data_IF_279428231115
#
_entry.id   IF_279428231115
#
_cell.length_a   1.000
_cell.length_b   1.000
_cell.length_c   1.000
_cell.angle_alpha   90.00
_cell.angle_beta   90.00
_cell.angle_gamma   90.00
#
_symmetry.space_group_name_H-M   'P 1'
#
loop_
_entity.id
_entity.type
_entity.pdbx_description
1 polymer ?
#
# COMPACT_ATOMS: atom_id res chain seq x y z
N UNK A 1 -2.79 1.31 4.59
CA UNK A 1 -2.09 0.33 5.53
C UNK A 1 -2.05 0.59 7.05
N UNK A 2 -2.73 1.34 7.50
CA UNK A 2 -3.07 1.51 9.24
C UNK A 2 -3.46 0.08 9.72
N UNK A 3 -4.53 -0.68 9.04
CA UNK A 3 -4.64 -1.48 9.53
C UNK A 3 -4.54 -2.84 9.20
N UNK A 4 -2.66 -3.06 8.82
CA UNK A 4 -2.35 -4.32 8.09
C UNK A 4 -3.16 -5.07 6.73
N UNK A 5 -3.98 -4.71 6.25
CA UNK A 5 -5.04 -5.16 4.89
C UNK A 5 -4.07 -5.13 4.14
N UNK A 6 -4.14 -6.43 2.92
CA UNK A 6 -2.92 -6.36 1.92
C UNK A 6 -4.01 -6.59 1.13
N UNK A 7 -3.84 -6.39 -0.33
CA UNK A 7 -4.21 -5.60 -1.70
C UNK A 7 -4.26 -6.83 -2.62
N UNK A 8 -5.33 -6.54 -3.63
CA UNK A 8 -5.13 -6.79 -4.77
C UNK A 8 -5.45 -5.73 -5.75
N UNK A 9 -4.01 -4.89 -6.69
CA UNK A 9 -4.04 -4.22 -7.39
C UNK A 9 -5.24 -4.08 -8.75
N UNK A 10 -6.25 -2.96 -8.42
CA UNK A 10 -6.76 -3.33 -9.70
C UNK A 10 -7.21 -1.59 -10.25
N UNK A 11 -6.30 -0.92 -10.84
CA UNK A 11 -6.26 0.23 -10.97
C UNK A 11 -7.64 0.70 -12.23
N UNK A 12 -8.13 2.25 -12.38
CA UNK A 12 -8.75 2.42 -13.26
C UNK A 12 -8.42 3.75 -13.91
N UNK A 13 -8.00 4.33 -12.70
CA UNK A 13 -7.95 5.94 -13.92
C UNK A 13 -6.91 6.56 -13.08
N UNK A 14 -6.46 8.08 -13.58
CA UNK A 14 -5.40 8.90 -12.87
C UNK A 14 -4.49 8.00 -12.70
N UNK A 15 -3.60 8.21 -11.42
CA UNK A 15 -2.63 7.78 -10.86
C UNK A 15 -2.20 6.61 -10.62
N UNK A 16 -3.88 5.38 -10.46
CA UNK A 16 -3.28 4.39 -10.09
C UNK A 16 -2.58 3.53 -10.49
N UNK A 17 -2.77 3.48 -11.86
CA UNK A 17 -1.88 2.60 -12.77
C UNK A 17 -0.08 3.05 -12.20
N UNK A 18 -0.12 3.86 -11.70
CA UNK A 18 1.43 4.47 -11.17
C UNK A 18 1.39 4.26 -9.82
N UNK A 19 0.41 4.00 -9.24
CA UNK A 19 0.62 3.15 -7.20
C UNK A 19 0.44 2.05 -7.39
N UNK A 20 -0.24 1.36 -8.45
CA UNK A 20 -0.16 -0.32 -8.45
C UNK A 20 1.24 -0.92 -8.70
N UNK A 21 1.76 0.39 -9.72
CA UNK A 21 4.12 -0.33 -9.66
C UNK A 21 4.21 -0.28 -8.40
N UNK A 22 3.98 0.95 -7.63
CA UNK A 22 4.75 1.32 -5.87
C UNK A 22 4.36 0.08 -5.33
N UNK A 23 2.80 0.06 -5.29
CA UNK A 23 2.25 -0.89 -4.50
C UNK A 23 2.90 -2.32 -5.04
N UNK A 24 2.58 -2.95 -6.22
CA UNK A 24 3.12 -4.47 -6.25
C UNK A 24 4.83 -5.05 -6.33
N UNK A 25 5.28 -3.68 -6.82
CA UNK A 25 6.98 -3.82 -7.02
C UNK A 25 7.72 -2.92 -6.02
N UNK A 26 7.31 -1.79 -5.58
CA UNK A 26 7.99 -0.76 -4.59
C UNK A 26 8.31 -1.19 -3.30
N UNK A 27 6.93 -1.31 -2.68
CA UNK A 27 7.13 -1.80 -1.30
C UNK A 27 6.10 -3.23 -0.99
N UNK A 28 5.86 -3.94 -1.95
CA UNK A 28 5.35 -5.43 -2.12
C UNK A 28 4.34 -5.36 -1.45
N UNK A 29 2.58 -4.65 -1.25
CA UNK A 29 1.97 -4.96 -0.56
C UNK A 29 0.40 -5.39 -1.31
N UNK A 30 0.65 -5.74 -2.30
CA UNK A 30 -0.09 -5.98 -3.22
C UNK A 30 0.06 -7.04 -4.19
N UNK A 31 -1.12 -7.83 -4.43
CA UNK A 31 -0.57 -8.90 -5.88
C UNK A 31 -1.50 -8.02 -7.16
N UNK A 32 -0.54 -8.01 -7.90
CA UNK A 32 -1.29 -7.40 -9.43
C UNK A 32 -2.60 -7.97 -10.03
N UNK A 33 -3.15 -7.76 -10.56
CA UNK A 33 -3.99 -8.59 -11.54
C UNK A 33 -3.79 -8.34 -12.87
N UNK A 34 -4.09 -9.47 -13.66
CA UNK A 34 -3.29 -9.26 -15.15
C UNK A 34 -5.02 -9.27 -15.96
N UNK A 35 -4.80 -7.83 -16.82
CA UNK A 35 -5.72 -7.46 -17.74
C UNK A 35 -5.29 -7.90 -19.16
N UNK A 36 -6.52 -8.42 -20.07
CA UNK A 36 -6.30 -8.91 -21.32
C UNK A 36 -6.24 -7.35 -22.05
N UNK A 37 -5.55 -7.57 -23.45
CA UNK A 37 -5.76 -6.73 -24.64
C UNK A 37 -6.55 -5.57 -24.75
N UNK A 38 -8.35 -6.11 -24.17
CA UNK A 38 -9.56 -5.85 -24.46
C UNK A 38 -9.62 -4.58 -23.30
N UNK A 39 -8.65 -5.17 -22.06
CA UNK A 39 -8.74 -3.83 -20.63
C UNK A 39 -9.97 -4.45 -20.04
N UNK A 40 -10.33 -6.14 -19.92
CA UNK A 40 -10.60 -6.77 -18.85
C UNK A 40 -9.77 -7.32 -17.89
N UNK A 41 -10.72 -7.81 -17.00
CA UNK A 41 -10.26 -9.11 -15.89
C UNK A 41 -10.77 -10.69 -16.18
N UNK A 42 -10.43 -11.50 -16.09
CA UNK A 42 -11.03 -12.51 -16.45
C UNK A 42 -11.58 -13.09 -14.74
N UNK A 43 -12.70 -13.88 -14.96
CA UNK A 43 -13.21 -14.20 -13.26
C UNK A 43 -12.28 -15.15 -12.86
N UNK A 44 -11.43 -15.84 -13.68
CA UNK A 44 -10.77 -17.07 -13.87
C UNK A 44 -9.52 -16.43 -13.20
N UNK A 45 -8.81 -15.16 -13.41
CA UNK A 45 -7.85 -14.58 -12.82
C UNK A 45 -7.71 -13.90 -11.48
N UNK A 46 -9.46 -13.35 -11.73
CA UNK A 46 -9.45 -12.57 -10.38
C UNK A 46 -9.74 -14.07 -9.55
N UNK A 47 -10.71 -14.87 -9.63
CA UNK A 47 -10.64 -16.19 -8.20
C UNK A 47 -9.55 -16.61 -8.24
N UNK A 48 -8.36 -16.40 -8.83
CA UNK A 48 -7.14 -17.02 -9.08
C UNK A 48 -6.47 -16.13 -7.99
N UNK A 49 -6.14 -14.92 -8.08
CA UNK A 49 -5.39 -13.91 -7.37
C UNK A 49 -6.61 -13.60 -6.21
N UNK A 50 -7.84 -14.25 -5.72
CA UNK A 50 -8.16 -14.26 -4.46
C UNK A 50 -7.91 -15.28 -3.75
N UNK A 51 -7.87 -16.50 -4.74
CA UNK A 51 -7.41 -17.44 -3.77
C UNK A 51 -5.83 -17.61 -2.99
N UNK A 52 -4.62 -17.19 -3.95
CA UNK A 52 -3.55 -16.74 -3.94
C UNK A 52 -3.83 -15.77 -2.78
N UNK A 53 -4.17 -14.49 -2.69
CA UNK A 53 -4.56 -13.98 -1.41
C UNK A 53 -4.73 -14.05 0.00
N UNK A 54 -5.85 -15.38 -0.19
CA UNK A 54 -6.79 -15.21 1.24
C UNK A 54 -5.98 -17.00 1.56
N UNK A 55 -5.83 -17.80 0.69
CA UNK A 55 -5.52 -19.37 0.88
C UNK A 55 -4.39 -19.79 1.03
N UNK A 56 -3.14 -19.28 -0.16
CA UNK A 56 -2.01 -20.03 -0.04
C UNK A 56 -0.79 -19.53 0.26
N UNK A 57 0.44 -20.24 0.97
CA UNK A 57 1.27 -19.68 1.54
C UNK A 57 2.25 -17.92 0.82
N UNK A 58 2.14 -18.06 -0.28
CA UNK A 58 2.46 -16.64 -0.87
C UNK A 58 1.67 -15.54 -0.58
N UNK A 59 0.32 -15.57 -0.28
CA UNK A 59 -0.59 -14.71 0.49
C UNK A 59 -0.53 -14.48 1.52
N UNK A 60 -0.77 -15.67 2.60
CA UNK A 60 -0.07 -15.29 4.29
C UNK A 60 1.20 -14.91 4.19
N UNK A 61 2.15 -15.21 3.26
CA UNK A 61 3.42 -14.10 3.59
C UNK A 61 3.71 -12.82 3.40
N UNK A 62 2.48 -12.53 2.36
CA UNK A 62 2.05 -11.09 1.85
C UNK A 62 1.39 -10.33 3.43
N UNK A 63 0.34 -11.23 3.95
CA UNK A 63 -0.17 -10.51 5.13
C UNK A 63 0.57 -10.29 5.69
N UNK A 64 1.86 -10.92 6.46
CA UNK A 64 2.58 -10.87 6.91
C UNK A 64 3.42 -9.54 7.06
N UNK A 65 3.58 -9.51 5.93
CA UNK A 65 4.44 -8.30 5.05
C UNK A 65 3.82 -6.99 5.44
N UNK A 66 2.43 -6.96 5.40
CA UNK A 66 1.88 -5.87 5.12
C UNK A 66 1.30 -5.80 6.67
N UNK A 67 1.35 -6.40 7.14
CA UNK A 67 1.63 -6.77 8.90
C UNK A 67 2.24 -5.69 9.73
N UNK A 68 3.82 -5.88 9.16
CA UNK A 68 4.97 -5.18 9.52
C UNK A 68 4.94 -3.73 9.17
N UNK A 69 4.05 -3.62 8.26
CA UNK A 69 4.25 -2.32 7.54
C UNK A 69 3.30 -1.46 8.41
N UNK A 70 2.45 -2.11 8.48
CA UNK A 70 1.05 -1.33 9.48
C UNK A 70 1.80 -1.02 10.50
N UNK A 71 2.01 -1.76 11.02
CA UNK A 71 3.15 -1.30 13.05
C UNK A 71 3.98 -0.25 12.47
N UNK A 72 5.09 -0.18 11.46
CA UNK A 72 5.45 0.58 11.44
C UNK A 72 4.44 2.12 11.03
N UNK A 73 3.58 2.26 10.13
CA UNK A 73 2.83 2.86 9.69
C UNK A 73 1.97 4.04 11.09
N UNK A 74 2.09 3.19 12.16
CA UNK A 74 1.45 3.38 12.99
C UNK A 74 2.49 4.22 14.26
N UNK A 75 3.48 3.43 14.49
CA UNK A 75 4.54 3.41 14.74
C UNK A 75 5.30 5.27 14.19
N UNK A 76 5.26 5.38 12.97
CA UNK A 76 5.10 6.76 12.48
C UNK A 76 4.28 7.83 13.37
N UNK A 77 2.99 7.84 13.25
CA UNK A 77 1.82 8.82 14.11
C UNK A 77 1.92 8.75 14.94
N UNK A 78 2.26 8.05 15.71
CA UNK A 78 1.82 8.16 17.12
C UNK A 78 2.92 9.10 17.99
N UNK A 79 2.31 9.71 18.99
CA UNK A 79 3.09 10.66 19.70
C UNK A 79 4.47 10.40 19.75
N UNK A 80 5.83 11.43 19.07
CA UNK A 80 7.22 10.69 19.38
C UNK A 80 7.49 10.16 17.99
N UNK A 81 6.50 9.89 17.34
CA UNK A 81 6.74 8.99 16.02
C UNK A 81 7.14 9.95 14.81
N UNK A 82 8.28 9.52 13.81
CA UNK A 82 8.48 10.35 12.95
C UNK A 82 8.19 11.33 12.12
N UNK A 83 6.63 10.75 11.67
CA UNK A 83 5.92 11.69 10.45
C UNK A 83 5.15 12.49 11.29
N UNK A 84 4.87 12.72 12.84
CA UNK A 84 4.52 13.84 13.79
C UNK A 84 5.57 14.45 14.28
N UNK A 85 7.07 14.01 14.70
CA UNK A 85 7.93 15.04 14.56
C UNK A 85 8.57 16.03 13.33
N UNK A 86 8.25 15.29 12.01
CA UNK A 86 8.64 15.93 10.82
C UNK A 86 7.64 17.28 10.77
N UNK A 87 6.30 16.81 10.74
CA UNK A 87 5.41 18.09 10.95
C UNK A 87 5.58 18.94 11.60
N UNK A 88 6.11 18.70 13.07
CA UNK A 88 6.23 19.51 13.72
C UNK A 88 7.35 20.68 13.88
N UNK A 89 8.22 19.86 13.51
CA UNK A 89 9.41 20.90 13.02
C UNK A 89 9.12 21.52 11.93
N UNK A 90 8.35 21.20 10.51
CA UNK A 90 8.13 21.84 9.96
C UNK A 90 7.40 23.20 10.34
N UNK A 91 5.99 22.90 10.67
CA UNK A 91 5.32 24.07 11.26
C UNK A 91 6.13 25.33 12.66
N UNK A 92 7.11 24.71 13.51
CA UNK A 92 7.83 25.49 13.42
C UNK A 92 9.03 26.07 12.85
N UNK A 93 9.57 25.61 11.40
CA UNK A 93 10.21 26.85 10.88
C UNK A 93 9.61 27.31 10.04
N UNK A 94 8.26 27.46 9.87
CA UNK A 94 7.27 28.16 9.10
C UNK A 94 6.93 29.57 10.13
N UNK A 95 7.06 29.58 11.24
CA UNK A 95 6.65 30.19 12.31
C UNK A 95 8.39 31.48 12.31
N UNK A 96 9.29 30.41 12.16
CA UNK A 96 10.89 31.35 12.17
C UNK A 96 10.73 32.30 10.65
N UNK A 97 10.07 32.09 9.91
CA UNK A 97 9.82 32.64 8.37
C UNK A 97 9.03 33.95 8.74
N UNK A 98 9.56 34.99 9.03
CA UNK A 98 9.93 36.79 8.96
C UNK A 98 9.00 37.20 7.48
N UNK A 99 7.94 37.05 7.09
CA UNK A 99 7.09 37.87 5.97
C UNK A 99 7.52 39.20 6.40
#
# INVERSE_FOLDING_TARGET
MHNGVPLVAWPLYAEQKMNRVYLVEGIKVALPLQMGEDGFVTAEELAERLRELMEEDSGKKLREHVSAISESAKAAVMDGGSSRVAVAEFVESLKSVRV
#
